data_IF_205643850620
#
_entry.id   IF_205643850620
#
_cell.length_a   1.000
_cell.length_b   1.000
_cell.length_c   1.000
_cell.angle_alpha   90.00
_cell.angle_beta   90.00
_cell.angle_gamma   90.00
#
_symmetry.space_group_name_H-M   'P 1'
#
loop_
_entity.id
_entity.type
_entity.pdbx_description
1 polymer ?
#
# COMPACT_ATOMS: atom_id res chain seq x y z
N UNK A 1 24.38 -42.64 -5.34
CA UNK A 1 23.35 -41.54 -4.99
C UNK A 1 23.50 -40.32 -5.75
N UNK A 2 24.20 -40.49 -7.54
CA UNK A 2 23.98 -39.20 -8.21
C UNK A 2 22.79 -39.70 -9.18
N UNK A 3 22.32 -40.61 -9.08
CA UNK A 3 21.27 -40.84 -10.53
C UNK A 3 20.59 -40.60 -9.97
N UNK A 4 20.24 -40.33 -8.80
CA UNK A 4 18.56 -39.82 -8.32
C UNK A 4 18.77 -38.45 -8.26
N UNK A 5 19.84 -37.45 -7.82
CA UNK A 5 19.89 -36.19 -8.32
C UNK A 5 19.44 -35.49 -9.67
N UNK A 6 20.30 -36.63 -10.60
CA UNK A 6 19.99 -35.77 -11.96
C UNK A 6 18.56 -36.19 -12.25
N UNK A 7 17.67 -36.96 -12.14
CA UNK A 7 16.46 -37.31 -12.39
C UNK A 7 15.75 -35.99 -11.45
N UNK A 8 15.55 -35.67 -10.84
CA UNK A 8 15.04 -34.70 -9.64
C UNK A 8 15.41 -33.01 -10.47
N UNK A 9 16.71 -32.72 -11.02
CA UNK A 9 16.81 -31.84 -11.50
C UNK A 9 16.30 -31.93 -12.63
N UNK A 10 16.34 -32.73 -13.74
CA UNK A 10 15.33 -32.94 -14.73
C UNK A 10 13.63 -32.87 -14.79
N UNK A 11 13.17 -32.92 -13.45
CA UNK A 11 11.90 -33.04 -13.21
C UNK A 11 11.52 -31.40 -12.30
N UNK A 12 12.63 -31.04 -11.83
CA UNK A 12 12.30 -29.55 -11.84
C UNK A 12 12.60 -28.16 -13.27
N UNK A 13 13.79 -28.71 -13.55
CA UNK A 13 13.46 -28.16 -14.94
C UNK A 13 12.51 -28.00 -16.05
N UNK A 14 11.89 -29.50 -16.36
CA UNK A 14 10.88 -29.75 -17.19
C UNK A 14 9.63 -28.39 -16.38
N UNK A 15 9.18 -28.75 -14.98
CA UNK A 15 8.06 -28.15 -14.26
C UNK A 15 8.65 -26.70 -14.55
N UNK A 16 9.26 -26.04 -14.62
CA UNK A 16 10.21 -24.42 -14.84
C UNK A 16 10.02 -24.12 -16.41
N UNK A 17 10.33 -24.64 -16.95
CA UNK A 17 10.38 -24.71 -18.52
C UNK A 17 8.67 -24.41 -18.88
N UNK A 18 7.80 -25.37 -18.27
CA UNK A 18 6.06 -25.38 -18.52
C UNK A 18 6.05 -24.09 -18.14
N UNK A 19 6.34 -23.67 -16.77
CA UNK A 19 5.74 -22.42 -15.92
C UNK A 19 6.44 -21.05 -16.86
N UNK A 20 7.57 -21.23 -16.83
CA UNK A 20 8.25 -20.00 -17.28
C UNK A 20 8.77 -20.24 -18.88
N UNK A 21 8.60 -20.97 -19.24
CA UNK A 21 9.21 -20.70 -20.86
C UNK A 21 10.94 -21.66 -20.72
N UNK A 22 11.20 -21.89 -21.84
CA UNK A 22 13.20 -22.28 -21.78
C UNK A 22 13.81 -21.45 -21.10
N UNK A 23 14.25 -20.50 -21.53
CA UNK A 23 15.17 -19.37 -21.38
C UNK A 23 15.40 -18.88 -19.85
N UNK A 24 14.13 -18.39 -19.23
CA UNK A 24 13.83 -18.36 -17.90
C UNK A 24 13.93 -19.39 -17.06
N UNK A 25 13.67 -20.80 -17.60
CA UNK A 25 13.91 -22.11 -16.06
C UNK A 25 15.25 -22.30 -16.65
N UNK A 26 16.84 -21.86 -17.76
CA UNK A 26 17.53 -22.16 -17.78
C UNK A 26 18.60 -20.96 -17.07
N UNK A 27 17.64 -19.98 -16.92
CA UNK A 27 18.07 -18.84 -16.11
C UNK A 27 18.01 -18.96 -14.47
N UNK A 28 16.79 -19.87 -14.20
CA UNK A 28 16.59 -20.16 -12.82
C UNK A 28 17.56 -21.13 -12.06
N UNK A 29 17.71 -22.13 -13.05
CA UNK A 29 19.13 -23.29 -13.02
C UNK A 29 20.17 -22.86 -12.10
N UNK A 30 20.71 -21.56 -13.49
CA UNK A 30 22.14 -21.47 -13.39
C UNK A 30 21.99 -20.19 -12.10
N UNK A 31 20.79 -20.08 -11.65
CA UNK A 31 21.08 -19.43 -10.33
C UNK A 31 21.07 -17.29 -10.72
N UNK A 32 21.04 -17.30 -11.94
CA UNK A 32 21.17 -16.19 -12.48
C UNK A 32 19.71 -15.47 -12.42
N UNK A 33 18.47 -16.10 -12.35
CA UNK A 33 17.42 -15.40 -12.05
C UNK A 33 16.62 -15.31 -10.53
N UNK A 34 15.60 -14.76 -9.97
CA UNK A 34 15.14 -14.67 -8.35
C UNK A 34 13.71 -14.73 -8.83
N UNK A 35 13.02 -15.72 -8.32
CA UNK A 35 11.65 -15.32 -8.44
C UNK A 35 11.40 -14.24 -7.10
N UNK A 36 10.91 -13.48 -7.06
CA UNK A 36 10.01 -12.48 -6.13
C UNK A 36 8.84 -13.30 -5.85
N UNK A 37 8.63 -13.44 -4.84
CA UNK A 37 7.35 -13.93 -3.69
C UNK A 37 6.87 -12.69 -3.35
N UNK A 38 5.72 -11.80 -3.70
CA UNK A 38 5.95 -10.80 -2.72
C UNK A 38 4.50 -11.04 -1.99
N UNK A 39 4.46 -11.05 -0.68
CA UNK A 39 3.52 -11.99 0.25
C UNK A 39 2.63 -11.10 0.91
N UNK A 40 1.71 -10.44 -0.02
CA UNK A 40 0.58 -9.50 0.37
C UNK A 40 -0.38 -10.27 0.06
N UNK A 41 -1.29 -10.56 1.27
CA UNK A 41 -2.72 -11.39 1.04
C UNK A 41 -3.68 -10.23 1.05
N UNK A 42 -4.99 -10.37 0.74
CA UNK A 42 -6.42 -9.99 -0.23
C UNK A 42 -6.71 -9.38 1.32
N UNK A 43 -6.86 -9.86 2.27
CA UNK A 43 -7.17 -9.67 3.64
C UNK A 43 -6.88 -8.41 4.20
N UNK A 44 -5.07 -8.32 4.22
CA UNK A 44 -4.99 -6.96 4.45
C UNK A 44 -4.90 -5.91 3.79
N UNK A 45 -5.11 -6.23 2.39
CA UNK A 45 -5.37 -4.99 0.87
C UNK A 45 -7.11 -4.39 1.86
N UNK A 46 -8.10 -5.54 2.27
CA UNK A 46 -9.12 -4.76 2.28
C UNK A 46 -9.09 -4.48 4.07
N UNK A 47 -8.55 -4.95 4.82
CA UNK A 47 -8.25 -4.02 6.17
C UNK A 47 -8.10 -2.63 5.63
N UNK A 48 -6.63 -2.18 4.85
CA UNK A 48 -6.14 -1.19 4.78
C UNK A 48 -7.25 -0.39 4.21
N UNK A 49 -7.88 -0.95 3.03
CA UNK A 49 -9.37 0.05 2.34
C UNK A 49 -10.06 0.40 3.63
N UNK A 50 -10.45 -0.41 4.51
CA UNK A 50 -11.68 0.02 5.90
C UNK A 50 -11.07 1.52 5.99
N UNK A 51 -9.76 1.39 6.78
CA UNK A 51 -9.44 2.00 7.37
C UNK A 51 -8.74 3.85 6.64
N UNK A 52 -8.39 3.24 5.36
CA UNK A 52 -8.64 4.47 3.77
C UNK A 52 -9.82 5.00 4.19
N UNK A 53 -11.11 4.33 4.26
CA UNK A 53 -12.43 5.23 4.18
C UNK A 53 -12.72 5.56 5.56
N UNK A 54 -12.52 4.82 7.01
CA UNK A 54 -12.47 5.44 7.93
C UNK A 54 -11.90 6.93 8.67
N UNK A 55 -10.52 6.99 7.80
CA UNK A 55 -9.89 7.93 8.16
C UNK A 55 -10.56 9.35 7.31
N UNK A 56 -10.53 8.70 5.81
CA UNK A 56 -11.61 9.86 4.82
C UNK A 56 -12.81 10.59 5.59
N UNK A 57 -13.44 9.60 6.28
CA UNK A 57 -14.71 9.89 6.76
C UNK A 57 -14.90 10.71 7.94
N UNK A 58 -13.53 10.57 9.36
CA UNK A 58 -12.96 11.62 9.85
C UNK A 58 -12.75 12.82 9.78
N UNK A 59 -11.73 13.03 8.42
CA UNK A 59 -11.36 14.40 7.75
C UNK A 59 -12.71 15.17 7.15
N UNK A 60 -13.31 14.16 6.63
CA UNK A 60 -14.55 15.02 6.14
C UNK A 60 -15.03 15.76 7.58
N UNK A 61 -15.14 14.98 8.75
CA UNK A 61 -16.13 15.41 9.53
C UNK A 61 -15.45 16.35 9.99
N UNK A 62 -14.01 16.95 11.00
CA UNK A 62 -13.44 17.57 10.99
C UNK A 62 -13.55 18.36 10.12
N UNK A 63 -13.21 19.11 8.86
CA UNK A 63 -13.48 20.06 7.59
C UNK A 63 -15.09 20.57 7.71
N UNK A 64 -15.61 20.21 7.95
CA UNK A 64 -17.68 20.23 8.07
C UNK A 64 -17.27 21.07 9.42
N UNK A 65 -16.80 20.64 10.58
CA UNK A 65 -17.08 21.27 11.42
C UNK A 65 -16.37 22.62 11.62
N UNK A 66 -15.02 22.45 10.75
CA UNK A 66 -14.37 24.04 11.41
C UNK A 66 -15.16 25.08 10.28
N UNK A 67 -15.73 24.65 8.85
CA UNK A 67 -16.38 24.84 8.27
C UNK A 67 -17.92 25.85 8.79
N UNK A 68 -18.30 25.19 9.68
CA UNK A 68 -19.25 25.43 10.68
C UNK A 68 -19.09 26.42 11.67
N UNK A 69 -17.98 26.31 12.53
CA UNK A 69 -17.45 26.84 13.50
C UNK A 69 -16.90 28.63 12.53
N UNK A 70 -16.52 28.54 11.37
CA UNK A 70 -15.97 29.71 10.85
C UNK A 70 -17.35 30.55 10.13
N UNK A 71 -18.46 29.75 10.19
CA UNK A 71 -19.31 30.48 9.80
C UNK A 71 -20.03 31.38 11.55
N UNK A 72 -20.07 30.47 12.30
CA UNK A 72 -20.82 31.09 13.97
C UNK A 72 -19.57 31.97 14.15
N UNK A 73 -18.53 31.94 13.90
CA UNK A 73 -17.85 32.49 14.91
C UNK A 73 -17.69 34.50 13.87
N UNK A 74 -18.12 34.88 12.72
CA UNK A 74 -18.30 35.61 12.28
C UNK A 74 -19.64 36.35 12.56
N UNK A 75 -20.82 35.79 12.49
CA UNK A 75 -21.80 36.23 13.40
C UNK A 75 -21.66 36.60 14.45
N UNK A 76 -20.58 36.30 15.47
CA UNK A 76 -20.46 36.41 17.05
C UNK A 76 -20.23 37.87 17.26
N UNK A 77 -20.88 38.65 17.88
CA UNK A 77 -20.81 40.06 18.80
C UNK A 77 -19.81 40.36 19.54
N UNK A 78 -20.63 39.01 20.81
CA UNK A 78 -19.40 39.49 21.99
C UNK A 78 -18.07 39.41 21.93
N UNK A 79 -17.21 40.35 22.31
CA UNK A 79 -15.61 39.50 22.47
C UNK A 79 -14.80 38.94 23.24
N UNK A 80 -15.77 38.70 23.85
CA UNK A 80 -15.38 37.84 24.92
C UNK A 80 -15.60 36.19 24.16
N UNK A 81 -17.01 35.81 23.74
CA UNK A 81 -16.75 34.35 22.95
C UNK A 81 -16.12 34.63 21.93
N UNK A 82 -16.08 35.64 21.06
CA UNK A 82 -14.86 35.59 19.92
C UNK A 82 -13.43 35.43 20.49
N UNK A 83 -13.25 35.50 21.68
CA UNK A 83 -11.57 35.17 22.21
C UNK A 83 -11.45 33.48 22.09
N UNK A 84 -13.01 33.20 22.45
CA UNK A 84 -13.14 31.55 23.28
C UNK A 84 -12.41 31.03 21.93
N UNK A 85 -13.50 31.28 20.89
CA UNK A 85 -13.66 30.58 19.48
C UNK A 85 -12.99 30.88 18.92
N UNK A 86 -11.97 31.77 18.53
CA UNK A 86 -10.75 31.85 18.07
C UNK A 86 -9.68 30.87 18.79
N UNK A 87 -9.62 30.23 19.86
CA UNK A 87 -9.12 29.41 20.58
C UNK A 87 -9.44 27.60 19.94
N UNK A 88 -10.85 27.65 19.97
CA UNK A 88 -11.32 26.66 19.38
C UNK A 88 -10.76 26.40 18.42
N UNK A 89 -10.65 27.33 17.62
CA UNK A 89 -10.68 27.39 15.93
C UNK A 89 -9.21 27.00 15.62
N UNK A 90 -8.27 27.61 16.26
CA UNK A 90 -7.11 27.05 16.51
C UNK A 90 -6.75 25.37 16.80
N UNK A 91 -7.50 24.78 17.57
CA UNK A 91 -7.46 23.88 18.27
C UNK A 91 -8.04 22.82 17.01
N UNK A 92 -9.36 23.40 16.38
CA UNK A 92 -10.45 22.60 15.24
C UNK A 92 -9.33 22.30 14.21
N UNK A 93 -8.17 23.55 13.41
CA UNK A 93 -7.59 23.84 12.54
C UNK A 93 -6.46 22.63 12.63
N UNK A 94 -5.79 22.51 13.64
CA UNK A 94 -5.12 21.22 13.90
C UNK A 94 -5.47 19.80 14.37
N UNK A 95 -6.37 19.67 14.77
CA UNK A 95 -7.14 18.32 14.63
C UNK A 95 -7.07 17.74 13.03
N UNK A 96 -7.67 18.93 12.23
CA UNK A 96 -8.26 18.64 10.56
C UNK A 96 -6.13 18.41 10.28
N UNK A 97 -5.53 19.21 10.12
CA UNK A 97 -4.29 18.75 9.71
C UNK A 97 -3.68 16.99 10.28
N UNK A 98 -3.87 16.51 11.40
CA UNK A 98 -3.73 15.77 11.96
C UNK A 98 -4.22 14.44 11.41
N UNK A 99 -5.97 14.95 11.18
CA UNK A 99 -6.74 13.72 10.18
C UNK A 99 -6.33 13.54 8.80
N UNK A 100 -6.14 14.22 8.36
CA UNK A 100 -5.54 14.45 7.10
C UNK A 100 -4.41 13.73 7.15
N UNK A 101 -3.48 14.02 7.67
CA UNK A 101 -2.22 12.95 7.47
C UNK A 101 -2.66 11.68 7.36
N UNK A 102 -3.08 11.45 8.61
CA UNK A 102 -3.74 9.77 9.12
C UNK A 102 -4.17 9.22 7.02
N UNK A 103 -5.65 9.91 7.05
CA UNK A 103 -5.99 9.58 6.13
C UNK A 103 -5.16 9.69 4.36
N UNK A 104 -3.82 10.49 4.48
CA UNK A 104 -3.11 10.69 3.41
C UNK A 104 -1.80 9.12 3.54
N UNK A 105 -1.61 8.86 4.74
CA UNK A 105 -0.55 8.07 4.86
C UNK A 105 -1.71 6.72 4.32
N UNK A 106 -2.67 6.33 5.28
CA UNK A 106 -3.60 5.46 4.55
C UNK A 106 -3.99 4.99 3.62
N UNK A 107 -4.05 6.58 2.72
CA UNK A 107 -4.60 6.14 1.29
C UNK A 107 -3.33 5.66 0.55
N UNK A 108 -1.66 6.32 0.54
CA UNK A 108 -0.70 5.77 -0.13
C UNK A 108 -0.30 4.49 0.30
N UNK A 109 -0.78 3.83 1.35
CA UNK A 109 -0.53 2.91 1.85
C UNK A 109 -1.27 1.77 1.39
N UNK A 110 -2.82 2.14 1.40
CA UNK A 110 -3.55 1.17 0.77
C UNK A 110 -3.36 0.86 -0.98
N UNK A 111 -2.84 2.54 -1.76
CA UNK A 111 -2.65 2.19 -2.98
C UNK A 111 -1.65 1.29 -3.41
N UNK A 112 -0.46 1.23 -2.61
CA UNK A 112 1.00 0.50 -2.48
C UNK A 112 0.39 -0.72 -2.52
N UNK A 113 -0.38 -1.04 -1.58
CA UNK A 113 -0.46 -2.75 -1.04
C UNK A 113 -1.61 -3.01 -1.59
N UNK A 114 -2.13 -2.42 -2.57
CA UNK A 114 -3.10 -3.20 -3.81
C UNK A 114 -2.79 -2.98 -4.98
N UNK A 115 -1.59 -2.39 -5.64
CA UNK A 115 -1.05 -2.48 -6.60
C UNK A 115 0.05 -4.03 -6.69
N UNK A 116 0.87 -3.87 -4.86
CA UNK A 116 1.34 -5.73 -5.28
C UNK A 116 0.79 -6.45 -5.07
N UNK A 117 -0.62 -6.29 -4.53
CA UNK A 117 -1.66 -7.80 -4.46
C UNK A 117 -1.97 -7.85 -6.07
N UNK A 118 -2.46 -6.87 -6.70
CA UNK A 118 -2.52 -6.59 -7.74
C UNK A 118 -1.45 -7.63 -8.72
N UNK A 119 -0.03 -7.14 -8.54
CA UNK A 119 0.71 -7.97 -9.01
C UNK A 119 1.14 -9.17 -9.17
N UNK A 120 0.77 -9.96 -7.61
CA UNK A 120 0.92 -10.78 -7.16
C UNK A 120 0.07 -11.77 -7.62
N UNK A 121 -1.02 -11.24 -7.87
CA UNK A 121 -2.51 -12.30 -8.82
C UNK A 121 -2.19 -12.60 -10.41
N UNK A 122 -1.08 -11.52 -10.97
CA UNK A 122 -1.11 -12.04 -12.20
C UNK A 122 0.53 -12.38 -12.49
N UNK A 123 0.70 -13.25 -11.42
CA UNK A 123 1.69 -14.91 -11.04
C UNK A 123 2.99 -14.02 -10.89
N UNK A 124 3.83 -15.21 -10.75
CA UNK A 124 5.24 -14.85 -10.53
C UNK A 124 6.21 -14.17 -11.63
N UNK A 125 6.42 -12.96 -11.20
CA UNK A 125 7.50 -12.00 -12.20
C UNK A 125 8.96 -12.78 -11.71
N UNK A 126 9.28 -13.10 -13.07
CA UNK A 126 10.95 -13.61 -13.06
C UNK A 126 11.52 -12.17 -13.12
N UNK A 127 12.11 -11.97 -12.19
CA UNK A 127 13.68 -10.85 -12.53
C UNK A 127 14.77 -11.72 -12.88
N UNK A 128 15.29 -11.36 -14.22
CA UNK A 128 17.07 -12.05 -14.98
C UNK A 128 17.67 -10.44 -14.54
N UNK A 129 18.65 -10.53 -13.45
CA UNK A 129 19.67 -10.02 -13.72
C UNK A 129 20.72 -10.16 -14.84
N UNK A 130 20.42 -9.45 -15.76
CA UNK A 130 21.26 -10.08 -16.95
C UNK A 130 22.95 -9.50 -17.03
N UNK A 131 22.99 -7.84 -15.87
CA UNK A 131 24.58 -7.64 -15.59
C UNK A 131 25.58 -8.51 -15.12
N UNK A 132 25.29 -9.84 -14.54
CA UNK A 132 26.27 -10.77 -14.26
C UNK A 132 26.33 -12.00 -15.55
N UNK A 133 25.76 -11.63 -16.26
CA UNK A 133 25.72 -12.63 -17.86
C UNK A 133 27.15 -12.54 -18.50
N UNK A 134 27.74 -11.30 -18.58
CA UNK A 134 28.91 -10.75 -19.43
C UNK A 134 30.10 -11.27 -18.88
#
# INVERSE_FOLDING_TARGET
MEKTNTRAAQAIASILETRFGRVEAQALMNGRARITRMDVQFMDVKLMSELCERYRTRARAQILAYRLWARAIRTESDPVARLYGAAEGAALHRRIGDELKLWYCAHRDYHAMRRAYLMKCMGPRMRVDWDQAA
#
